data_IF_627421892661
#
_entry.id   IF_627421892661
#
_cell.length_a   1.000
_cell.length_b   1.000
_cell.length_c   1.000
_cell.angle_alpha   90.00
_cell.angle_beta   90.00
_cell.angle_gamma   90.00
#
_symmetry.space_group_name_H-M   'P 1'
#
loop_
_entity.id
_entity.type
_entity.pdbx_description
1 polymer ?
#
# COMPACT_ATOMS: atom_id res chain seq x y z
N UNK A 1 4.62 -13.63 6.35
CA UNK A 1 2.70 -13.00 6.17
C UNK A 1 2.11 -14.11 7.53
N UNK A 2 2.21 -15.03 7.77
CA UNK A 2 1.00 -15.38 8.69
C UNK A 2 1.35 -14.99 9.88
N UNK A 3 2.90 -14.50 10.20
CA UNK A 3 3.13 -14.35 11.84
C UNK A 3 2.64 -12.65 12.30
N UNK A 4 2.28 -12.10 11.03
CA UNK A 4 1.52 -10.35 11.42
C UNK A 4 0.03 -10.43 11.39
N UNK A 5 -0.02 -9.31 12.78
CA UNK A 5 -1.68 -9.20 12.81
C UNK A 5 -1.79 -7.98 11.68
N UNK A 6 -1.06 -7.59 11.13
CA UNK A 6 -1.70 -7.08 9.77
C UNK A 6 -0.41 -6.13 8.99
N UNK A 7 -0.45 -5.90 7.95
CA UNK A 7 0.02 -4.90 6.65
C UNK A 7 -0.37 -3.86 6.27
N UNK A 8 1.18 -3.06 6.42
CA UNK A 8 1.26 -1.70 5.23
C UNK A 8 1.90 -2.05 4.09
N UNK A 9 1.09 -2.19 2.95
CA UNK A 9 1.47 -2.11 1.73
C UNK A 9 1.95 -0.74 1.15
N UNK A 10 3.45 -0.85 1.01
CA UNK A 10 4.05 0.45 0.23
C UNK A 10 4.72 0.31 -0.97
N UNK A 11 4.21 1.41 -2.00
CA UNK A 11 4.96 0.99 -3.06
C UNK A 11 4.72 2.04 -4.44
N UNK A 12 5.35 1.78 -5.61
CA UNK A 12 4.95 3.01 -6.52
C UNK A 12 3.32 2.75 -7.40
N UNK A 13 3.42 3.14 -8.24
CA UNK A 13 2.52 3.00 -9.31
C UNK A 13 3.14 2.71 -10.57
N UNK A 14 3.28 2.04 -11.38
CA UNK A 14 3.77 1.54 -12.73
C UNK A 14 2.56 1.18 -13.81
N UNK A 15 2.65 2.16 -14.49
CA UNK A 15 1.94 2.01 -15.30
C UNK A 15 0.08 2.13 -14.85
N UNK A 16 -0.27 2.64 -14.43
CA UNK A 16 -1.52 2.38 -13.48
C UNK A 16 -1.97 1.40 -12.87
N UNK A 17 -1.19 0.36 -12.80
CA UNK A 17 -1.09 -0.47 -11.92
C UNK A 17 -0.02 -0.59 -10.75
N UNK A 18 0.39 -1.59 -10.17
CA UNK A 18 0.95 -2.03 -9.11
C UNK A 18 2.53 -2.12 -9.53
N UNK A 19 3.37 -2.05 -8.92
CA UNK A 19 4.83 -2.77 -9.80
C UNK A 19 4.83 -3.68 -9.55
N UNK A 20 5.73 -4.36 -10.67
CA UNK A 20 6.07 -5.68 -10.56
C UNK A 20 6.31 -6.23 -9.60
N UNK A 21 7.17 -5.81 -8.66
CA UNK A 21 7.99 -6.55 -7.70
C UNK A 21 6.73 -6.95 -6.53
N UNK A 22 5.94 -5.89 -6.51
CA UNK A 22 4.40 -6.06 -5.22
C UNK A 22 3.57 -6.84 -5.90
N UNK A 23 3.58 -6.86 -7.06
CA UNK A 23 2.63 -8.10 -7.89
C UNK A 23 2.83 -9.45 -7.91
N UNK A 24 4.53 -9.63 -7.90
CA UNK A 24 5.06 -10.63 -7.97
C UNK A 24 4.96 -11.49 -6.30
N UNK A 25 5.25 -10.35 -5.40
CA UNK A 25 4.54 -10.44 -3.79
C UNK A 25 3.50 -11.37 -4.09
N UNK A 26 2.82 -10.43 -4.20
CA UNK A 26 1.10 -11.38 -3.71
C UNK A 26 0.85 -12.27 -4.45
N UNK A 27 1.32 -12.64 -5.79
CA UNK A 27 1.20 -13.64 -6.88
C UNK A 27 1.70 -14.95 -6.24
N UNK A 28 2.85 -15.08 -5.55
CA UNK A 28 3.51 -15.92 -4.97
C UNK A 28 2.98 -16.41 -3.52
N UNK A 29 2.62 -15.40 -3.15
CA UNK A 29 1.61 -15.61 -1.53
C UNK A 29 0.20 -15.86 -1.87
N UNK A 30 -0.27 -15.77 -3.15
CA UNK A 30 -1.88 -15.24 -2.64
C UNK A 30 -2.43 -16.85 -2.39
N UNK A 31 -1.75 -18.18 -3.12
CA UNK A 31 -2.59 -19.33 -2.95
C UNK A 31 -2.04 -19.86 -1.13
N UNK A 32 -0.63 -19.85 -0.92
CA UNK A 32 -0.29 -20.09 0.03
C UNK A 32 -0.87 -19.72 1.64
N UNK A 33 -1.63 -18.54 1.52
CA UNK A 33 -2.07 -17.88 2.70
C UNK A 33 -3.90 -17.39 2.06
N UNK A 34 -4.10 -18.28 1.86
CA UNK A 34 -5.59 -17.90 1.34
C UNK A 34 -6.59 -18.57 2.35
N UNK A 35 -7.24 -17.98 2.35
CA UNK A 35 -8.13 -18.29 4.45
C UNK A 35 -7.22 -18.19 5.35
N UNK A 36 -5.90 -17.68 5.37
CA UNK A 36 -5.57 -17.74 7.12
C UNK A 36 -4.69 -16.41 7.39
N UNK A 37 -5.44 -15.19 6.68
CA UNK A 37 -4.97 -13.69 7.03
C UNK A 37 -6.48 -12.87 6.73
N UNK A 38 -7.74 -13.52 6.72
CA UNK A 38 -8.81 -12.98 7.18
C UNK A 38 -8.95 -12.22 8.40
N UNK A 39 -9.67 -10.94 7.80
CA UNK A 39 -10.25 -9.80 9.19
C UNK A 39 -8.95 -9.17 9.86
N UNK A 40 -7.60 -9.89 8.88
CA UNK A 40 -6.50 -8.91 9.58
C UNK A 40 -6.33 -7.16 8.65
N UNK A 41 -5.43 -6.56 9.54
CA UNK A 41 -6.00 -4.87 9.14
C UNK A 41 -5.10 -5.16 8.12
N UNK A 42 -5.63 -3.81 7.18
CA UNK A 42 -4.53 -3.03 6.61
C UNK A 42 -4.86 -1.89 5.46
N UNK A 43 -3.35 -1.33 5.45
CA UNK A 43 -3.57 0.17 5.11
C UNK A 43 -2.29 0.38 3.75
N UNK A 44 -2.64 1.62 2.65
CA UNK A 44 -1.36 1.72 1.78
C UNK A 44 -0.94 3.07 1.81
N UNK A 45 -0.01 2.96 1.18
CA UNK A 45 0.21 4.34 0.96
C UNK A 45 1.68 4.03 -0.74
N UNK A 46 0.74 4.88 -1.74
CA UNK A 46 0.83 4.60 -2.96
C UNK A 46 1.79 5.77 -3.78
N UNK A 47 3.03 5.29 -4.24
CA UNK A 47 3.80 6.99 -4.99
C UNK A 47 3.44 6.65 -6.40
N UNK A 48 2.91 7.70 -6.91
CA UNK A 48 2.78 7.98 -8.08
C UNK A 48 3.29 9.30 -8.77
N UNK A 49 3.26 8.97 -9.95
CA UNK A 49 3.19 10.09 -11.15
C UNK A 49 2.64 11.03 -11.02
N UNK A 50 1.76 10.96 -11.11
CA UNK A 50 0.38 12.10 -11.90
C UNK A 50 -1.41 11.54 -11.27
N UNK A 51 -1.67 9.67 -11.51
CA UNK A 51 -2.59 9.25 -10.98
C UNK A 51 -1.81 8.02 -9.97
N UNK A 52 -2.78 7.02 -8.94
CA UNK A 52 -2.65 6.23 -8.23
C UNK A 52 -3.62 5.15 -8.09
N UNK A 53 -4.71 6.00 -8.77
CA UNK A 53 -6.09 4.98 -8.45
C UNK A 53 -5.91 3.85 -8.98
N UNK A 54 -5.22 3.43 -10.17
CA UNK A 54 -5.53 2.43 -10.90
C UNK A 54 -4.45 1.08 -10.05
N UNK A 55 -3.20 1.28 -9.35
CA UNK A 55 -2.22 1.14 -8.46
C UNK A 55 -3.45 0.80 -7.16
N UNK A 56 -3.88 1.54 -6.74
CA UNK A 56 -4.95 1.73 -5.65
C UNK A 56 -5.70 0.35 -5.65
N UNK A 57 -6.17 0.54 -6.65
CA UNK A 57 -7.79 -0.36 -6.63
C UNK A 57 -7.04 -1.96 -7.46
N UNK A 58 -6.29 -2.20 -7.83
CA UNK A 58 -5.43 -3.35 -7.71
C UNK A 58 -5.62 -4.10 -6.56
N UNK A 59 -4.78 -3.48 -6.03
CA UNK A 59 -4.05 -3.61 -4.24
C UNK A 59 -5.51 -4.00 -3.88
N UNK A 60 -6.32 -3.52 -3.49
CA UNK A 60 -7.84 -3.15 -2.73
C UNK A 60 -8.52 -4.62 -3.12
N UNK A 61 -8.64 -5.07 -4.55
CA UNK A 61 -9.35 -6.06 -5.38
C UNK A 61 -8.30 -7.23 -5.50
N UNK A 62 -7.38 -7.38 -4.63
CA UNK A 62 -6.41 -8.66 -4.20
C UNK A 62 -6.29 -8.87 -2.84
N UNK A 63 -6.52 -7.83 -1.35
CA UNK A 63 -6.58 -7.69 -0.56
C UNK A 63 -8.16 -8.08 0.05
N UNK A 64 -8.80 -7.52 -0.95
CA UNK A 64 -10.01 -8.37 -0.78
C UNK A 64 -10.40 -9.68 -0.77
N UNK A 65 -9.32 -10.48 -1.70
CA UNK A 65 -9.31 -12.08 -2.36
C UNK A 65 -9.41 -12.61 -0.98
N UNK A 66 -7.76 -12.07 -0.55
CA UNK A 66 -7.42 -12.32 0.93
C UNK A 66 -8.35 -11.87 2.15
N UNK A 67 -9.46 -11.31 1.85
CA UNK A 67 -10.52 -11.02 3.19
C UNK A 67 -9.76 -10.32 4.00
N UNK A 68 -8.82 -9.16 3.70
CA UNK A 68 -7.80 -8.15 4.57
C UNK A 68 -9.38 -7.20 4.77
N UNK A 69 -8.80 -6.69 6.52
CA UNK A 69 -9.84 -5.40 6.35
C UNK A 69 -8.97 -4.24 6.96
N UNK A 70 -9.38 -3.12 5.41
CA UNK A 70 -9.06 -1.50 5.46
C UNK A 70 -9.49 -1.41 6.40
N UNK A 71 -8.35 -0.45 7.57
CA UNK A 71 -8.49 0.24 8.88
C UNK A 71 -8.38 1.99 8.28
N UNK A 72 -7.35 2.21 7.46
CA UNK A 72 -7.42 3.53 7.24
C UNK A 72 -7.36 3.69 5.36
N UNK A 73 -7.78 5.44 5.52
CA UNK A 73 -8.03 5.41 3.96
C UNK A 73 -7.06 5.49 2.96
N UNK A 74 -7.03 4.98 1.60
CA UNK A 74 -5.87 5.03 0.91
C UNK A 74 -5.22 6.53 0.86
N UNK A 75 -3.65 6.15 0.72
CA UNK A 75 -2.48 6.84 0.29
C UNK A 75 -2.25 7.61 -0.46
N UNK A 76 -2.27 8.41 -1.62
CA UNK A 76 -1.74 8.58 -2.99
C UNK A 76 -0.64 9.64 -2.46
N UNK A 77 0.32 9.55 -2.87
CA UNK A 77 1.54 10.64 -3.01
C UNK A 77 1.95 10.80 -4.50
N UNK A 78 1.29 11.92 -5.20
CA UNK A 78 1.73 12.36 -6.31
C UNK A 78 3.03 13.16 -6.37
N UNK A 79 3.98 12.99 -7.39
CA UNK A 79 4.68 13.84 -7.36
C UNK A 79 5.01 14.63 -8.69
N UNK A 80 3.71 14.77 -9.53
CA UNK A 80 3.54 15.67 -10.49
C UNK A 80 4.16 15.57 -11.47
N UNK A 81 5.57 14.28 -11.60
CA UNK A 81 6.32 13.94 -12.83
C UNK A 81 5.17 13.57 -13.74
N UNK A 82 5.89 14.77 -14.81
CA UNK A 82 4.82 14.73 -16.15
C UNK A 82 5.56 14.95 -17.38
N UNK A 83 7.07 15.13 -17.67
CA UNK A 83 8.20 14.89 -18.49
C UNK A 83 9.48 13.85 -18.23
N UNK A 84 9.92 13.17 -19.40
CA UNK A 84 10.54 12.55 -19.62
C UNK A 84 11.58 12.13 -18.13
N UNK A 85 12.72 13.67 -17.85
CA UNK A 85 13.55 13.82 -16.86
C UNK A 85 12.92 13.40 -15.48
N UNK A 86 11.48 14.81 -14.99
CA UNK A 86 10.74 14.87 -14.30
C UNK A 86 10.67 12.83 -14.07
N UNK A 87 10.21 12.00 -14.71
CA UNK A 87 9.79 10.70 -13.92
C UNK A 87 11.29 9.91 -14.15
N UNK A 88 12.71 10.20 -14.97
CA UNK A 88 13.36 9.49 -14.32
C UNK A 88 14.67 10.06 -12.97
N UNK A 89 13.87 11.35 -12.89
CA UNK A 89 14.16 11.82 -11.20
C UNK A 89 14.32 11.36 -10.12
N UNK A 90 15.34 10.84 -9.68
CA UNK A 90 15.36 10.52 -8.12
C UNK A 90 14.17 11.17 -7.04
N UNK A 91 13.13 10.20 -6.65
CA UNK A 91 11.70 11.00 -6.33
C UNK A 91 11.96 11.06 -4.48
N UNK A 92 11.91 12.23 -3.87
CA UNK A 92 11.78 12.55 -2.03
C UNK A 92 10.61 13.36 -2.24
N UNK A 93 10.20 12.71 -1.22
CA UNK A 93 8.58 12.81 -0.16
C UNK A 93 9.36 14.34 0.11
N UNK A 94 8.57 15.17 0.49
CA UNK A 94 8.68 16.51 1.21
C UNK A 94 8.22 15.73 3.12
N UNK A 95 8.71 16.92 3.62
CA UNK A 95 8.50 16.50 5.25
C UNK A 95 6.76 16.30 5.28
N UNK A 96 6.15 16.72 4.70
CA UNK A 96 4.38 16.64 5.23
C UNK A 96 4.27 15.64 4.71
N UNK A 97 4.49 15.07 3.44
CA UNK A 97 4.55 13.32 3.19
C UNK A 97 5.16 12.49 4.06
N UNK A 98 5.97 12.82 4.39
CA UNK A 98 6.88 12.00 5.58
C UNK A 98 6.44 11.96 6.97
N UNK A 99 5.60 13.03 7.39
CA UNK A 99 4.68 13.27 8.56
C UNK A 99 3.31 12.33 8.64
N UNK A 100 2.71 12.33 7.46
CA UNK A 100 1.29 11.92 6.57
C UNK A 100 1.60 10.54 6.97
N UNK A 101 2.88 10.02 6.53
CA UNK A 101 2.96 8.38 6.34
C UNK A 101 3.86 8.32 7.80
N UNK A 102 4.44 8.48 8.77
CA UNK A 102 4.17 8.22 9.82
C UNK A 102 2.94 8.32 10.66
N UNK A 103 2.36 9.17 10.76
CA UNK A 103 0.94 8.98 11.25
C UNK A 103 -0.07 8.01 11.17
N UNK A 104 0.16 7.80 9.67
CA UNK A 104 -0.78 6.18 9.27
C UNK A 104 -0.43 5.02 9.90
N UNK A 105 0.83 5.15 10.16
CA UNK A 105 1.61 3.72 10.55
C UNK A 105 2.15 3.62 12.09
N UNK A 106 1.62 5.07 12.93
CA UNK A 106 1.59 5.03 14.41
C UNK A 106 0.36 4.46 14.26
N UNK A 107 -0.75 5.69 13.58
CA UNK A 107 -2.65 4.79 14.01
C UNK A 107 -2.33 3.49 13.42
N UNK A 108 -1.94 2.28 12.56
CA UNK A 108 -1.77 1.21 12.20
C UNK A 108 -1.24 0.43 13.41
N UNK A 109 -0.36 0.89 14.21
CA UNK A 109 0.31 0.20 15.17
C UNK A 109 -0.47 0.23 16.41
N UNK A 110 -0.52 1.01 16.66
CA UNK A 110 -1.43 1.50 18.25
C UNK A 110 -2.95 1.01 18.08
N UNK A 111 -3.43 0.55 16.36
CA UNK A 111 -4.73 -0.23 16.14
C UNK A 111 -4.63 -1.32 16.95
N UNK A 112 -3.56 -1.53 15.92
CA UNK A 112 -3.29 -3.25 16.48
C UNK A 112 -3.15 -3.73 17.56
N UNK A 113 -2.37 -3.09 18.69
CA UNK A 113 -2.08 -3.11 19.97
C UNK A 113 -2.63 -2.90 21.04
N UNK A 114 -3.71 -2.08 20.64
CA UNK A 114 -5.79 -2.27 21.42
C UNK A 114 -6.43 -3.45 20.75
N UNK A 115 -5.96 -3.97 19.87
CA UNK A 115 -6.86 -4.94 19.51
C UNK A 115 -8.25 -4.16 19.16
N UNK A 116 -7.87 -3.08 18.18
CA UNK A 116 -9.29 -2.46 17.56
C UNK A 116 -9.77 -3.42 16.33
N UNK A 117 -8.78 -3.67 15.34
CA UNK A 117 -8.69 -4.59 14.51
C UNK A 117 -8.05 -5.87 15.00
#
# INVERSE_FOLDING_TARGET
MLAHAGFLFVGPENLAALSGEMKEMFDANYYPVLGQLEGRAYATIIAAGSDGEGAQRQLDRIATGWRLRRVADPMIVRFDAQTPEAILAEKSPCNKVLHDCRELGTGLAEGLSMGLF
#
